data_IF_356890269508
#
_entry.id   IF_356890269508
#
_cell.length_a   1.000
_cell.length_b   1.000
_cell.length_c   1.000
_cell.angle_alpha   90.00
_cell.angle_beta   90.00
_cell.angle_gamma   90.00
#
_symmetry.space_group_name_H-M   'P 1'
#
loop_
_entity.id
_entity.type
_entity.pdbx_description
1 polymer ?
#
# COMPACT_ATOMS: atom_id res chain seq x y z
N UNK A 1 26.64 25.47 24.05
CA UNK A 1 26.31 25.47 22.58
C UNK A 1 25.76 23.84 22.39
N UNK A 2 26.42 23.36 22.90
CA UNK A 2 26.52 21.69 22.69
C UNK A 2 24.46 21.16 23.20
N UNK A 3 24.15 21.77 24.07
CA UNK A 3 22.35 21.42 24.58
C UNK A 3 21.19 22.10 23.30
N UNK A 4 21.63 23.26 22.73
CA UNK A 4 20.97 23.59 21.56
C UNK A 4 21.11 22.82 20.29
N UNK A 5 22.42 22.19 20.06
CA UNK A 5 23.11 21.54 18.59
C UNK A 5 22.52 20.03 19.40
N UNK A 6 21.81 19.37 20.28
CA UNK A 6 21.03 18.33 20.69
C UNK A 6 20.13 18.52 20.48
N UNK A 7 19.24 19.32 20.90
CA UNK A 7 17.97 19.58 20.82
C UNK A 7 17.52 19.48 19.02
N UNK A 8 18.60 20.52 18.57
CA UNK A 8 17.92 20.92 17.54
C UNK A 8 17.92 19.62 16.25
N UNK A 9 19.41 18.20 16.53
CA UNK A 9 19.10 17.08 16.21
C UNK A 9 17.87 16.29 16.13
N UNK A 10 17.70 15.96 17.44
CA UNK A 10 16.57 15.52 17.72
C UNK A 10 15.14 15.38 17.39
N UNK A 11 14.93 17.22 17.27
CA UNK A 11 13.72 17.54 16.19
C UNK A 11 13.55 17.30 15.24
N UNK A 12 14.58 17.24 14.20
CA UNK A 12 15.27 16.49 12.99
C UNK A 12 14.81 15.15 12.59
N UNK A 13 14.82 14.06 13.61
CA UNK A 13 14.88 12.92 13.88
C UNK A 13 13.53 12.54 13.80
N UNK A 14 13.16 13.12 14.39
CA UNK A 14 11.61 13.02 14.70
C UNK A 14 10.74 13.68 13.98
N UNK A 15 11.12 14.78 12.93
CA UNK A 15 10.06 14.85 12.42
C UNK A 15 10.24 14.02 10.81
N UNK A 16 11.22 13.69 10.45
CA UNK A 16 11.50 12.52 9.58
C UNK A 16 10.64 10.77 9.94
N UNK A 17 10.76 10.34 11.03
CA UNK A 17 9.83 9.51 11.26
C UNK A 17 8.63 10.06 11.24
N UNK A 18 8.06 10.65 11.29
CA UNK A 18 7.06 11.28 11.47
C UNK A 18 6.22 11.16 9.88
N UNK A 19 6.96 11.74 9.28
CA UNK A 19 7.02 11.84 7.50
C UNK A 19 7.26 10.70 6.85
N UNK A 20 8.17 9.45 7.47
CA UNK A 20 8.16 8.31 6.90
C UNK A 20 6.64 7.46 6.90
N UNK A 21 6.33 7.52 8.68
CA UNK A 21 5.46 6.93 8.83
C UNK A 21 3.90 7.35 8.05
N UNK A 22 3.71 8.73 8.01
CA UNK A 22 2.47 9.28 6.96
C UNK A 22 2.95 8.71 6.04
N UNK A 23 3.81 8.84 4.90
CA UNK A 23 3.80 7.86 4.22
C UNK A 23 3.67 6.50 3.32
N UNK A 24 4.05 5.90 4.63
CA UNK A 24 3.95 4.54 4.44
C UNK A 24 2.25 4.27 4.90
N UNK A 25 1.87 4.64 5.29
CA UNK A 25 -0.01 4.64 5.80
C UNK A 25 -0.45 5.49 4.32
N UNK A 26 0.08 6.03 3.54
CA UNK A 26 -0.64 6.68 2.45
C UNK A 26 -0.43 5.53 1.16
N UNK A 27 0.97 4.97 1.28
CA UNK A 27 1.34 4.27 0.20
C UNK A 27 0.52 2.78 0.31
N UNK A 28 -0.04 2.17 1.41
CA UNK A 28 -0.75 1.28 1.70
C UNK A 28 -2.31 1.52 1.49
N UNK A 29 -2.78 2.61 1.66
CA UNK A 29 -4.04 2.90 1.07
C UNK A 29 -4.14 3.05 -0.35
N UNK A 30 -3.55 3.42 -0.78
CA UNK A 30 -3.26 3.34 -2.17
C UNK A 30 -2.84 1.70 -2.75
N UNK A 31 -2.73 0.96 -2.08
CA UNK A 31 -2.18 -0.17 -2.70
C UNK A 31 -3.74 -0.74 -2.19
N UNK A 32 -4.36 -0.83 -1.39
CA UNK A 32 -5.88 -1.31 -0.90
C UNK A 32 -6.39 -0.55 -2.18
N UNK A 33 -6.63 0.54 -2.42
CA UNK A 33 -7.43 1.40 -3.04
C UNK A 33 -7.56 0.26 -4.74
N UNK A 34 -5.88 0.59 -5.15
CA UNK A 34 -5.43 -0.01 -6.87
C UNK A 34 -6.21 -1.50 -6.93
N UNK A 35 -6.16 -2.39 -5.72
CA UNK A 35 -5.77 -4.06 -5.67
C UNK A 35 -7.33 -3.98 -6.30
N UNK A 36 -8.24 -2.88 -5.10
CA UNK A 36 -10.22 -3.95 -4.98
C UNK A 36 -10.28 -2.69 -6.55
N UNK A 37 -9.74 -1.77 -7.13
CA UNK A 37 -10.25 -1.11 -8.10
C UNK A 37 -10.13 -2.03 -9.57
N UNK A 38 -8.88 -2.38 -9.49
CA UNK A 38 -8.37 -3.41 -10.88
C UNK A 38 -9.27 -4.85 -10.72
N UNK A 39 -9.30 -5.23 -9.71
CA UNK A 39 -10.27 -6.53 -9.37
C UNK A 39 -11.22 -6.07 -9.79
N UNK A 40 -12.14 -5.53 -9.16
CA UNK A 40 -13.58 -5.24 -9.33
C UNK A 40 -13.66 -4.91 -10.80
N UNK A 41 -12.98 -4.32 -11.17
CA UNK A 41 -13.59 -3.94 -12.50
C UNK A 41 -13.00 -5.15 -13.49
N UNK A 42 -12.11 -5.79 -13.16
CA UNK A 42 -11.53 -7.03 -13.88
C UNK A 42 -12.53 -8.29 -14.07
N UNK A 43 -13.43 -8.11 -12.54
CA UNK A 43 -14.66 -9.06 -12.30
C UNK A 43 -16.21 -9.03 -13.04
N UNK A 44 -16.39 -7.43 -13.02
CA UNK A 44 -17.21 -6.66 -13.97
C UNK A 44 -16.81 -5.83 -14.74
N UNK A 45 -16.64 -5.55 -15.78
CA UNK A 45 -16.07 -4.32 -16.12
C UNK A 45 -17.21 -3.45 -16.79
N UNK A 46 -18.69 -3.29 -15.99
CA UNK A 46 -19.85 -2.30 -16.05
C UNK A 46 -19.58 -1.79 -14.56
N UNK A 47 -18.76 -2.33 -13.48
CA UNK A 47 -18.39 -1.89 -12.19
C UNK A 47 -18.32 -0.24 -12.56
N UNK A 48 -18.58 1.09 -11.88
CA UNK A 48 -18.13 1.63 -11.78
C UNK A 48 -18.15 2.79 -10.66
N UNK A 49 -17.10 2.06 -9.95
CA UNK A 49 -17.01 2.69 -8.06
C UNK A 49 -17.11 4.34 -7.91
N UNK A 50 -17.39 5.09 -9.28
CA UNK A 50 -17.03 6.81 -8.48
C UNK A 50 -16.08 6.93 -7.40
N UNK A 51 -15.14 6.25 -7.54
CA UNK A 51 -14.25 6.20 -6.12
C UNK A 51 -12.91 7.36 -6.85
N UNK A 52 -12.67 8.67 -6.39
CA UNK A 52 -11.75 9.53 -6.35
C UNK A 52 -10.63 9.49 -5.27
N UNK A 53 -10.38 8.67 -4.45
CA UNK A 53 -9.60 8.04 -3.22
C UNK A 53 -7.99 8.22 -3.56
N UNK A 54 -7.50 8.33 -5.17
CA UNK A 54 -6.35 7.92 -5.99
C UNK A 54 -5.97 9.19 -5.70
N UNK A 55 -7.16 10.34 -6.40
CA UNK A 55 -6.83 11.89 -6.45
C UNK A 55 -6.46 12.26 -5.22
N UNK A 56 -7.53 12.31 -4.36
CA UNK A 56 -7.26 12.75 -2.83
C UNK A 56 -5.82 12.10 -2.31
N UNK A 57 -5.51 11.06 -2.56
CA UNK A 57 -3.87 10.40 -1.69
C UNK A 57 -2.60 11.22 -2.73
N UNK A 58 -3.15 11.39 -4.08
CA UNK A 58 -1.97 12.30 -4.83
C UNK A 58 -2.14 14.16 -4.99
N UNK A 59 -3.37 14.59 -4.97
CA UNK A 59 -3.14 16.12 -4.47
C UNK A 59 -3.36 16.32 -3.68
N UNK A 60 -4.30 15.87 -2.63
CA UNK A 60 -4.05 16.25 -1.36
C UNK A 60 -3.12 15.58 -0.22
N UNK A 61 -2.83 14.65 -0.33
CA UNK A 61 -1.95 13.96 0.71
C UNK A 61 -0.23 13.97 0.54
N UNK A 62 -0.01 14.91 -0.93
CA UNK A 62 1.08 14.79 -1.73
C UNK A 62 1.78 14.02 -2.07
N UNK A 63 1.28 12.36 -2.21
CA UNK A 63 2.04 11.20 -2.32
C UNK A 63 2.84 11.54 -3.82
N UNK A 64 4.12 10.94 -3.49
CA UNK A 64 5.04 10.87 -4.60
C UNK A 64 4.46 9.98 -5.33
N UNK A 65 4.79 10.96 -6.96
CA UNK A 65 4.68 9.98 -7.76
C UNK A 65 5.56 8.97 -8.84
N UNK A 66 6.65 9.09 -8.32
CA UNK A 66 7.96 8.05 -8.56
C UNK A 66 7.30 7.14 -7.61
N UNK A 67 7.09 6.95 -6.76
CA UNK A 67 6.62 5.76 -5.80
C UNK A 67 5.40 5.16 -5.88
N UNK A 68 4.69 5.70 -6.38
CA UNK A 68 2.98 5.16 -6.73
C UNK A 68 3.13 4.37 -8.20
N UNK A 69 3.90 5.06 -9.03
CA UNK A 69 4.05 3.78 -10.37
C UNK A 69 4.99 3.19 -10.02
N UNK A 70 6.33 2.73 -9.30
CA UNK A 70 6.52 1.69 -8.75
C UNK A 70 5.93 0.63 -7.80
N UNK A 71 5.02 1.53 -6.56
CA UNK A 71 3.71 0.62 -6.03
C UNK A 71 3.04 -0.10 -6.94
N UNK A 72 2.25 0.56 -8.32
CA UNK A 72 1.42 0.15 -9.15
C UNK A 72 1.64 -1.29 -10.07
N UNK A 73 2.95 -1.19 -9.99
CA UNK A 73 3.67 -2.17 -11.25
C UNK A 73 3.74 -3.85 -10.31
N UNK A 74 4.40 -3.26 -8.85
CA UNK A 74 3.90 -4.07 -7.76
C UNK A 74 2.89 -4.76 -7.07
N UNK A 75 1.63 -3.93 -7.22
CA UNK A 75 0.68 -4.08 -7.31
C UNK A 75 -0.35 -5.11 -8.47
N UNK A 76 0.12 -4.51 -9.44
CA UNK A 76 -0.23 -5.60 -10.75
C UNK A 76 0.28 -6.78 -10.61
N UNK A 77 1.51 -6.82 -10.59
CA UNK A 77 2.25 -8.10 -10.50
C UNK A 77 1.71 -9.04 -9.45
N UNK A 78 0.82 -8.41 -8.45
CA UNK A 78 0.69 -9.19 -7.04
C UNK A 78 -0.60 -9.81 -7.06
N UNK A 79 -1.58 -8.76 -7.57
CA UNK A 79 -2.85 -9.13 -7.52
C UNK A 79 -3.41 -8.94 -8.31
N UNK A 80 -3.47 -8.98 -9.96
CA UNK A 80 -4.20 -9.16 -11.20
C UNK A 80 -5.08 -10.30 -10.98
N UNK A 81 -4.56 -11.41 -10.29
CA UNK A 81 -5.29 -12.46 -10.58
C UNK A 81 -6.30 -13.08 -9.40
N UNK A 82 -6.65 -12.01 -8.60
CA UNK A 82 -7.35 -12.12 -6.63
C UNK A 82 -8.95 -12.27 -7.62
N UNK A 83 -9.74 -12.00 -8.45
CA UNK A 83 -10.90 -11.60 -9.31
C UNK A 83 -10.86 -13.17 -10.03
N UNK A 84 -9.83 -14.10 -10.29
CA UNK A 84 -10.32 -15.41 -10.43
C UNK A 84 -10.17 -16.53 -9.56
N UNK A 85 -9.88 -15.83 -8.16
CA UNK A 85 -9.73 -16.67 -6.87
C UNK A 85 -11.41 -16.82 -6.42
N UNK A 86 -11.81 -18.21 -7.05
CA UNK A 86 -13.18 -18.49 -7.03
C UNK A 86 -14.17 -18.83 -5.71
N UNK A 87 -15.28 -18.43 -5.31
CA UNK A 87 -15.76 -18.78 -4.30
C UNK A 87 -15.45 -20.15 -3.94
N UNK A 88 -15.72 -20.88 -2.33
CA UNK A 88 -15.90 -22.37 -1.97
C UNK A 88 -17.27 -22.27 -1.58
N UNK A 89 -17.93 -21.71 -1.68
CA UNK A 89 -19.54 -21.34 -0.99
C UNK A 89 -20.63 -21.66 -2.07
N UNK A 90 -21.83 -22.49 -1.87
CA UNK A 90 -22.90 -22.74 -3.29
C UNK A 90 -23.55 -21.81 -3.22
N UNK A 91 -23.36 -20.69 -3.57
CA UNK A 91 -24.29 -19.21 -3.70
C UNK A 91 -25.17 -19.31 -5.02
N UNK A 92 -26.35 -18.87 -4.76
CA UNK A 92 -26.96 -18.93 -5.85
C UNK A 92 -26.77 -17.69 -6.47
N UNK A 93 -25.60 -16.65 -6.33
CA UNK A 93 -24.87 -15.53 -6.88
C UNK A 93 -23.71 -15.64 -7.81
N UNK A 94 -23.98 -15.83 -8.98
CA UNK A 94 -22.81 -16.19 -10.11
C UNK A 94 -21.56 -15.35 -9.99
N UNK A 95 -21.68 -14.06 -9.49
CA UNK A 95 -20.88 -13.23 -9.53
C UNK A 95 -20.19 -12.68 -7.91
N UNK A 96 -20.63 -14.20 -7.23
CA UNK A 96 -19.85 -13.70 -5.92
C UNK A 96 -18.38 -14.05 -5.72
N UNK A 97 -17.95 -13.26 -5.02
CA UNK A 97 -16.22 -13.35 -5.10
C UNK A 97 -15.84 -12.74 -3.78
N UNK A 98 -14.25 -13.44 -3.62
CA UNK A 98 -13.80 -12.68 -2.59
C UNK A 98 -12.24 -11.51 -2.94
N UNK A 99 -12.90 -10.92 -3.67
CA UNK A 99 -11.95 -9.70 -4.17
C UNK A 99 -11.30 -8.76 -2.71
N UNK A 100 -12.34 -8.43 -1.92
CA UNK A 100 -12.12 -7.20 -0.96
C UNK A 100 -11.24 -8.06 0.04
N UNK A 101 -11.35 -9.63 0.35
CA UNK A 101 -10.70 -10.29 1.19
C UNK A 101 -9.40 -10.67 0.93
N UNK A 102 -9.39 -11.01 -0.30
CA UNK A 102 -7.66 -11.00 -0.97
C UNK A 102 -7.47 -9.49 -0.62
N UNK A 103 -7.44 -8.41 -1.08
CA UNK A 103 -7.21 -7.45 -1.33
C UNK A 103 -6.80 -6.83 0.24
N UNK A 104 -7.22 -7.58 1.69
CA UNK A 104 -7.26 -7.13 2.30
C UNK A 104 -6.13 -7.72 3.18
N UNK A 105 -5.77 -9.05 2.73
CA UNK A 105 -5.09 -10.35 2.79
C UNK A 105 -3.36 -9.58 2.75
N UNK A 106 -3.67 -8.75 0.64
CA UNK A 106 -2.25 -7.86 0.76
C UNK A 106 -2.15 -6.76 1.55
N UNK A 107 -2.84 -6.08 1.67
CA UNK A 107 -3.25 -4.85 2.72
C UNK A 107 -2.69 -4.84 3.92
N UNK A 108 -2.39 -6.08 4.43
CA UNK A 108 -1.72 -6.77 5.31
C UNK A 108 -0.65 -7.37 5.71
N UNK A 109 0.04 -8.09 4.26
CA UNK A 109 0.90 -8.56 3.94
C UNK A 109 2.26 -8.12 4.44
N UNK A 110 3.28 -8.92 4.88
CA UNK A 110 4.78 -8.56 5.36
C UNK A 110 5.31 -8.03 4.06
N UNK A 111 5.06 -9.14 2.91
CA UNK A 111 5.50 -8.23 1.82
C UNK A 111 5.07 -6.71 1.28
N UNK A 112 3.43 -6.59 1.17
CA UNK A 112 3.82 -4.96 0.93
C UNK A 112 4.08 -4.22 2.00
N UNK A 113 4.43 -4.46 3.11
CA UNK A 113 4.70 -3.97 4.52
C UNK A 113 6.38 -3.63 3.65
N UNK A 114 7.32 -4.44 3.18
CA UNK A 114 8.33 -4.03 3.25
C UNK A 114 8.65 -3.55 2.08
N UNK A 115 7.72 -4.12 1.04
CA UNK A 115 7.89 -3.26 -0.57
C UNK A 115 7.95 -1.53 -0.41
N UNK A 116 6.94 -1.53 0.22
CA UNK A 116 6.32 0.25 0.64
C UNK A 116 7.90 0.72 2.21
N UNK A 117 8.11 -0.14 2.68
CA UNK A 117 9.34 0.31 3.24
C UNK A 117 11.10 0.25 2.25
N UNK A 118 10.89 -0.11 1.54
CA UNK A 118 11.97 0.13 0.45
C UNK A 118 11.56 1.09 -0.30
N UNK A 119 10.58 1.50 -0.74
CA UNK A 119 10.67 2.62 -1.73
C UNK A 119 10.88 3.77 -0.39
N UNK A 120 10.05 4.08 0.77
CA UNK A 120 10.14 4.95 1.82
C UNK A 120 11.93 5.50 1.98
N UNK A 121 12.82 4.51 1.81
CA UNK A 121 14.27 4.20 2.22
C UNK A 121 14.22 4.16 3.55
N UNK A 122 13.95 3.72 4.33
CA UNK A 122 14.08 2.37 6.03
C UNK A 122 14.55 1.29 5.55
N UNK A 123 15.85 1.06 5.21
CA UNK A 123 16.30 -0.12 5.68
C UNK A 123 16.14 -1.06 7.33
N UNK A 124 15.68 -2.26 6.68
CA UNK A 124 15.46 -3.52 7.87
C UNK A 124 16.88 -3.60 7.80
N UNK A 125 17.43 -3.14 9.35
CA UNK A 125 19.31 -3.73 9.48
C UNK A 125 19.46 -5.40 9.52
N UNK A 126 19.67 -5.66 8.63
CA UNK A 126 19.45 -7.34 8.21
C UNK A 126 19.97 -7.67 9.84
N UNK A 127 19.38 -8.37 10.62
CA UNK A 127 19.87 -9.25 11.86
C UNK A 127 21.22 -10.16 11.62
N UNK A 128 22.57 -9.52 11.29
CA UNK A 128 23.89 -10.51 11.47
C UNK A 128 23.51 -11.03 12.61
N UNK A 129 22.99 -12.24 12.35
CA UNK A 129 23.33 -13.45 12.85
C UNK A 129 24.64 -14.05 12.89
N UNK A 130 25.48 -13.69 14.13
CA UNK A 130 27.03 -14.04 14.13
C UNK A 130 26.50 -15.91 14.67
N UNK A 131 27.14 -16.60 13.69
CA UNK A 131 27.26 -17.78 13.77
C UNK A 131 28.29 -17.88 14.40
#
# INVERSE_FOLDING_TARGET
>A
MGIKMISTALCVFFSTIITAQTESVILKKYALHKCLSDNYKSADPSFISHDYSASYMFQIKNADYNKLNLLDKHIEETTSDYYKMGITENLEDSKANYIFWHCMDFYESKELNNYIRKLIGVTTKKKTSKK
#
